data_IF_579062059148
#
_entry.id   IF_579062059148
#
_cell.length_a   1.000
_cell.length_b   1.000
_cell.length_c   1.000
_cell.angle_alpha   90.00
_cell.angle_beta   90.00
_cell.angle_gamma   90.00
#
_symmetry.space_group_name_H-M   'P 1'
#
loop_
_entity.id
_entity.type
_entity.pdbx_description
1 polymer ?
#
# COMPACT_ATOMS: atom_id res chain seq x y z
N UNK A 1 -20.50 -11.87 -0.32
CA UNK A 1 -20.21 -10.08 0.17
C UNK A 1 -19.74 -9.56 -1.42
N UNK A 2 -20.61 -8.17 -1.72
CA UNK A 2 -20.01 -7.63 -3.30
C UNK A 2 -18.80 -6.86 -3.09
N UNK A 3 -18.46 -6.42 -4.24
CA UNK A 3 -17.20 -6.29 -3.90
C UNK A 3 -17.36 -4.32 -3.79
N UNK A 4 -16.45 -4.15 -3.02
CA UNK A 4 -16.36 -2.51 -2.20
C UNK A 4 -16.25 -1.30 -3.46
N UNK A 5 -16.65 -0.51 -4.38
CA UNK A 5 -15.87 0.21 -4.98
C UNK A 5 -16.54 0.88 -4.64
N UNK A 6 -15.78 2.61 -4.60
CA UNK A 6 -15.57 3.89 -4.22
C UNK A 6 -14.29 4.88 -4.97
N UNK A 7 -14.93 5.71 -5.78
CA UNK A 7 -14.89 6.77 -6.08
C UNK A 7 -14.73 8.11 -5.88
N UNK A 8 -13.66 8.57 -4.87
CA UNK A 8 -13.72 9.77 -4.36
C UNK A 8 -13.05 11.07 -5.39
N UNK A 9 -13.67 12.07 -5.78
CA UNK A 9 -13.16 13.41 -6.18
C UNK A 9 -11.91 14.33 -5.52
N UNK A 10 -12.82 14.27 -4.39
CA UNK A 10 -12.37 14.99 -3.18
C UNK A 10 -11.87 14.41 -1.49
N UNK A 11 -11.82 15.35 -0.73
CA UNK A 11 -11.39 14.39 0.34
C UNK A 11 -12.10 13.48 0.82
N UNK A 12 -11.82 12.08 1.37
CA UNK A 12 -12.54 11.06 1.65
C UNK A 12 -11.65 9.76 2.86
N UNK A 13 -12.56 9.60 3.65
CA UNK A 13 -11.91 8.47 4.33
C UNK A 13 -12.51 7.22 4.69
N UNK A 14 -12.50 6.04 4.14
CA UNK A 14 -12.91 5.12 3.79
C UNK A 14 -12.58 4.03 4.85
N UNK A 15 -13.47 3.50 5.65
CA UNK A 15 -13.02 2.58 6.65
C UNK A 15 -13.86 1.00 6.20
N UNK A 16 -13.22 -0.07 6.15
CA UNK A 16 -13.65 -1.41 5.80
C UNK A 16 -13.45 -2.30 6.66
N UNK A 17 -14.17 -2.80 7.44
CA UNK A 17 -13.97 -4.27 8.59
C UNK A 17 -13.82 -5.42 7.79
N UNK A 18 -14.84 -5.80 6.90
CA UNK A 18 -14.45 -7.00 6.23
C UNK A 18 -15.10 -7.13 4.91
N UNK A 19 -14.01 -7.19 3.98
CA UNK A 19 -14.32 -6.92 2.75
C UNK A 19 -13.27 -8.43 1.69
N UNK A 20 -14.35 -8.72 0.91
CA UNK A 20 -13.76 -9.65 -0.13
C UNK A 20 -12.77 -9.17 -1.06
N UNK A 21 -13.07 -7.63 -1.95
CA UNK A 21 -12.60 -7.17 -2.36
C UNK A 21 -12.77 -5.75 -2.70
N UNK A 22 -11.69 -4.96 -2.34
CA UNK A 22 -11.76 -3.61 -2.26
C UNK A 22 -11.52 -2.90 -3.27
N UNK A 23 -12.03 -1.82 -3.96
CA UNK A 23 -11.44 -0.89 -5.22
C UNK A 23 -11.54 0.37 -5.02
N UNK A 24 -10.83 1.28 -4.00
CA UNK A 24 -10.59 2.61 -3.73
C UNK A 24 -10.06 3.36 -4.62
N UNK A 25 -10.64 4.34 -5.63
CA UNK A 25 -9.44 5.55 -5.79
C UNK A 25 -10.02 7.09 -5.45
N UNK A 26 -8.94 7.96 -4.99
CA UNK A 26 -8.60 9.17 -4.93
C UNK A 26 -8.18 9.92 -5.43
N UNK A 27 -8.66 11.61 -5.94
CA UNK A 27 -8.31 12.18 -6.99
C UNK A 27 -7.64 13.24 -5.98
N UNK A 28 -7.63 13.17 -5.03
CA UNK A 28 -7.41 14.59 -3.75
C UNK A 28 -6.46 13.96 -2.26
N UNK A 29 -7.08 14.17 -1.22
CA UNK A 29 -6.83 13.55 -0.12
C UNK A 29 -7.39 12.21 0.17
N UNK A 30 -6.92 11.03 0.93
CA UNK A 30 -7.75 10.22 0.81
C UNK A 30 -6.86 9.07 2.21
N UNK A 31 -7.72 8.89 3.02
CA UNK A 31 -7.36 7.52 3.88
C UNK A 31 -8.54 6.32 3.73
N UNK A 32 -7.10 5.55 3.66
CA UNK A 32 -8.39 4.41 3.18
C UNK A 32 -7.61 3.08 4.34
N UNK A 33 -8.87 2.65 5.06
CA UNK A 33 -8.52 1.48 6.43
C UNK A 33 -9.21 0.75 6.16
N UNK A 34 -8.25 -0.60 5.84
CA UNK A 34 -8.86 -1.87 5.88
C UNK A 34 -8.58 -3.27 6.79
N UNK A 35 -9.22 -3.37 7.61
CA UNK A 35 -9.12 -4.42 8.70
C UNK A 35 -8.82 -5.76 7.88
N UNK A 36 -9.85 -6.62 7.17
CA UNK A 36 -9.73 -7.78 6.62
C UNK A 36 -9.92 -7.90 5.58
N UNK A 37 -9.53 -7.79 4.49
CA UNK A 37 -9.36 -7.95 3.42
C UNK A 37 -8.84 -9.06 2.55
N UNK A 38 -9.35 -9.41 1.60
CA UNK A 38 -8.74 -10.94 0.69
C UNK A 38 -7.97 -9.79 -0.57
N UNK A 39 -8.39 -9.07 -1.46
CA UNK A 39 -7.60 -8.39 -2.85
C UNK A 39 -8.33 -6.73 -2.54
N UNK A 40 -7.21 -6.10 -1.90
CA UNK A 40 -7.20 -4.46 -2.59
C UNK A 40 -6.63 -4.06 -3.35
N UNK A 41 -7.83 -3.11 -3.96
CA UNK A 41 -6.88 -2.03 -4.99
C UNK A 41 -7.01 -0.57 -5.08
N UNK A 42 -6.12 -0.28 -4.12
CA UNK A 42 -5.94 1.25 -3.80
C UNK A 42 -5.43 2.52 -4.38
N UNK A 43 -5.86 3.15 -5.06
CA UNK A 43 -5.04 4.35 -6.40
C UNK A 43 -5.66 5.51 -5.82
N UNK A 44 -4.66 6.66 -5.59
CA UNK A 44 -4.29 7.76 -5.30
C UNK A 44 -3.90 8.99 -6.24
N UNK A 45 -4.26 10.25 -6.80
CA UNK A 45 -3.37 11.25 -7.19
C UNK A 45 -2.98 11.87 -6.56
N UNK A 46 -3.24 12.38 -5.46
CA UNK A 46 -2.50 13.40 -4.29
C UNK A 46 -1.78 12.97 -3.47
N UNK A 47 -2.00 13.00 -2.28
CA UNK A 47 -2.14 12.64 -1.00
C UNK A 47 -2.48 11.59 -0.22
N UNK A 48 -2.00 10.37 -0.33
CA UNK A 48 -2.75 9.35 0.44
C UNK A 48 -2.07 8.58 1.57
N UNK A 49 -2.81 8.29 2.63
CA UNK A 49 -2.94 7.11 3.54
C UNK A 49 -3.39 5.45 3.25
N UNK A 50 -2.88 4.59 3.40
CA UNK A 50 -3.52 3.36 2.67
C UNK A 50 -3.18 2.51 3.91
N UNK A 51 -3.67 1.76 4.63
CA UNK A 51 -3.61 0.85 6.17
C UNK A 51 -4.50 -0.30 5.88
N UNK A 52 -3.33 -1.33 5.42
CA UNK A 52 -3.87 -2.70 5.72
C UNK A 52 -3.55 -3.59 6.82
N UNK A 53 -4.17 -4.48 7.86
CA UNK A 53 -4.38 -4.99 8.46
C UNK A 53 -3.89 -6.35 8.32
N UNK A 54 -4.95 -7.33 7.88
CA UNK A 54 -4.86 -8.31 7.23
C UNK A 54 -5.01 -8.09 5.86
N UNK A 55 -4.44 -8.51 5.00
CA UNK A 55 -4.53 -8.65 3.74
C UNK A 55 -3.78 -9.68 2.70
N UNK A 56 -4.88 -10.77 1.71
CA UNK A 56 -4.11 -11.59 1.14
C UNK A 56 -3.11 -11.07 -0.28
N UNK A 57 -3.72 -10.16 -0.46
CA UNK A 57 -3.46 -9.30 -2.18
C UNK A 57 -3.60 -7.85 -2.11
N UNK A 58 -2.24 -6.97 -1.86
CA UNK A 58 -3.06 -5.42 -1.65
C UNK A 58 -1.70 -5.15 -3.29
N UNK A 59 -2.67 -4.33 -3.81
CA UNK A 59 -2.67 -3.35 -4.87
C UNK A 59 -1.88 -2.29 -4.70
N UNK A 60 -1.45 -1.47 -4.07
CA UNK A 60 -1.02 -0.09 -3.64
C UNK A 60 -0.50 0.99 -5.07
N UNK A 61 -1.05 1.76 -5.05
CA UNK A 61 -0.39 3.04 -6.64
C UNK A 61 -0.82 4.55 -6.25
N UNK A 62 -0.12 4.93 -6.30
CA UNK A 62 0.32 6.67 -5.69
C UNK A 62 1.18 7.64 -6.77
N UNK A 63 0.17 8.62 -7.10
CA UNK A 63 1.24 9.48 -7.94
C UNK A 63 1.75 10.67 -7.10
N UNK A 64 2.11 11.13 -5.60
CA UNK A 64 2.33 12.39 -5.36
C UNK A 64 2.97 11.46 -3.96
N UNK A 65 2.25 11.96 -3.07
CA UNK A 65 2.42 11.45 -1.15
C UNK A 65 1.93 10.44 -1.53
N UNK A 66 2.36 9.55 -0.63
CA UNK A 66 1.63 8.02 0.03
C UNK A 66 2.68 7.64 0.82
N UNK A 67 1.58 7.42 2.08
CA UNK A 67 2.02 6.47 3.24
C UNK A 67 1.63 4.98 2.61
N UNK A 68 2.24 3.23 2.89
CA UNK A 68 1.46 2.51 2.46
C UNK A 68 2.40 1.45 3.83
N UNK A 69 1.11 1.50 4.31
CA UNK A 69 1.32 0.63 5.91
C UNK A 69 0.27 -0.85 5.45
N UNK A 70 1.15 -1.81 5.89
CA UNK A 70 1.04 -3.21 5.51
C UNK A 70 1.31 -3.73 6.97
N UNK A 71 0.66 -4.96 7.76
CA UNK A 71 0.36 -5.52 9.14
C UNK A 71 1.07 -6.67 8.57
N UNK A 72 0.08 -7.34 8.01
CA UNK A 72 -0.29 -9.04 7.96
C UNK A 72 -0.46 -8.87 6.19
N UNK A 73 0.42 -9.09 5.24
CA UNK A 73 0.01 -9.14 3.70
C UNK A 73 0.47 -10.48 3.38
N UNK A 74 0.35 -11.16 2.73
CA UNK A 74 0.66 -12.35 2.01
C UNK A 74 1.62 -11.88 0.55
N UNK A 75 0.81 -10.97 -0.27
CA UNK A 75 1.32 -10.39 -1.30
C UNK A 75 1.08 -8.77 -1.83
N UNK A 76 2.06 -8.18 -1.83
CA UNK A 76 2.30 -7.00 -2.02
C UNK A 76 2.58 -6.28 -3.25
N UNK A 77 2.14 -5.82 -3.82
CA UNK A 77 2.56 -4.61 -5.04
C UNK A 77 2.47 -3.11 -4.86
N UNK A 78 3.54 -2.44 -4.45
CA UNK A 78 3.33 -1.21 -4.00
C UNK A 78 3.92 -0.42 -4.82
N UNK A 79 3.04 0.53 -5.67
CA UNK A 79 4.05 1.88 -6.54
C UNK A 79 3.69 3.28 -6.34
N UNK A 80 5.13 4.09 -6.10
CA UNK A 80 4.75 5.60 -5.95
C UNK A 80 5.43 6.59 -6.99
N UNK A 81 4.99 7.27 -7.82
CA UNK A 81 5.58 8.02 -8.24
C UNK A 81 6.84 9.35 -7.62
N UNK A 82 6.71 9.84 -7.00
CA UNK A 82 6.85 11.12 -6.17
C UNK A 82 7.42 10.68 -5.10
N UNK A 83 6.75 11.03 -3.62
CA UNK A 83 7.60 10.12 -2.35
C UNK A 83 6.26 9.43 -1.64
N UNK A 84 7.24 8.53 -1.30
CA UNK A 84 6.70 7.60 -0.66
C UNK A 84 7.35 6.42 0.52
N UNK A 85 6.25 6.54 1.32
CA UNK A 85 6.59 5.38 2.70
C UNK A 85 6.04 4.39 2.42
N UNK A 86 6.80 3.23 2.69
CA UNK A 86 6.39 1.98 2.50
C UNK A 86 6.92 0.99 3.94
N UNK A 87 5.57 1.07 4.50
CA UNK A 87 6.07 0.13 5.66
C UNK A 87 5.37 -1.42 5.62
N UNK A 88 5.69 -2.29 5.77
CA UNK A 88 5.61 -3.70 5.89
C UNK A 88 6.09 -4.69 7.07
N UNK A 89 5.15 -5.44 7.83
CA UNK A 89 5.33 -5.51 9.02
C UNK A 89 5.63 -7.44 8.84
N UNK A 90 5.07 -8.26 8.43
CA UNK A 90 4.80 -9.22 8.07
C UNK A 90 4.53 -9.67 6.65
N UNK A 91 5.14 -9.46 5.59
CA UNK A 91 5.01 -9.78 4.39
C UNK A 91 5.81 -11.16 4.21
N UNK A 92 5.14 -12.20 3.04
CA UNK A 92 5.52 -13.25 2.50
C UNK A 92 6.43 -12.32 1.12
N UNK A 93 5.78 -12.10 0.37
CA UNK A 93 6.33 -11.65 -1.26
C UNK A 93 6.31 -10.02 -1.23
N UNK A 94 6.74 -9.45 -1.47
CA UNK A 94 6.93 -7.97 -1.69
C UNK A 94 7.25 -7.32 -3.36
N UNK A 95 6.78 -6.26 -3.96
CA UNK A 95 7.63 -5.77 -5.13
C UNK A 95 6.98 -4.73 -4.98
N UNK A 96 7.80 -3.46 -4.16
CA UNK A 96 7.97 -2.49 -4.21
C UNK A 96 8.93 -1.52 -5.77
N UNK A 97 7.78 -0.24 -6.08
CA UNK A 97 8.66 0.28 -7.42
C UNK A 97 8.28 2.00 -7.20
N UNK A 98 9.43 2.46 -6.77
CA UNK A 98 9.12 3.66 -6.42
C UNK A 98 10.17 4.64 -7.74
N UNK A 99 9.80 5.93 -8.23
CA UNK A 99 10.44 6.52 -9.28
C UNK A 99 11.09 7.81 -8.61
N UNK A 100 10.97 8.73 -7.41
CA UNK A 100 11.83 9.45 -7.18
C UNK A 100 12.41 9.00 -5.38
N UNK A 101 11.83 9.75 -4.27
CA UNK A 101 11.82 9.72 -2.89
C UNK A 101 11.26 8.43 -2.49
N UNK A 102 12.01 7.37 -2.16
CA UNK A 102 11.43 6.30 -1.41
C UNK A 102 12.07 5.59 -0.42
N UNK A 103 11.76 5.40 1.39
CA UNK A 103 11.47 4.99 2.20
C UNK A 103 10.74 3.82 2.59
N UNK A 104 11.74 2.31 2.78
CA UNK A 104 11.16 0.98 2.65
C UNK A 104 11.32 0.80 4.19
N UNK A 105 10.32 0.28 5.00
CA UNK A 105 10.98 -0.38 6.11
C UNK A 105 10.27 -1.79 5.90
N UNK A 106 10.98 -2.75 6.09
CA UNK A 106 10.33 -4.10 5.68
C UNK A 106 10.81 -5.03 7.11
N UNK A 107 10.03 -5.12 7.95
CA UNK A 107 10.23 -6.13 9.24
C UNK A 107 9.55 -7.54 8.87
N UNK A 108 10.00 -8.90 9.00
CA UNK A 108 9.79 -10.33 8.95
C UNK A 108 9.67 -10.27 7.33
N UNK A 109 10.12 -9.96 6.27
CA UNK A 109 9.64 -9.99 4.99
C UNK A 109 10.42 -10.70 4.61
N UNK A 110 9.55 -12.15 4.04
CA UNK A 110 10.51 -13.53 3.36
C UNK A 110 11.37 -13.12 1.82
N UNK A 111 10.57 -12.79 1.03
CA UNK A 111 10.86 -11.89 -0.29
C UNK A 111 10.48 -10.92 -0.60
N UNK A 112 11.50 -9.88 -1.11
CA UNK A 112 11.56 -8.43 -1.49
C UNK A 112 12.61 -8.27 -2.87
N UNK A 113 11.60 -6.94 -3.74
CA UNK A 113 12.11 -7.10 -4.60
C UNK A 113 11.64 -5.28 -4.76
N UNK A 114 13.12 -4.51 -5.22
CA UNK A 114 12.84 -3.47 -4.88
C UNK A 114 13.56 -2.85 -6.21
N UNK A 115 12.57 -1.72 -6.87
CA UNK A 115 13.24 -1.13 -8.04
C UNK A 115 12.69 0.52 -8.00
N UNK A 116 13.93 0.85 -7.58
CA UNK A 116 13.78 2.32 -7.45
C UNK A 116 14.80 3.33 -8.66
N UNK A 117 14.24 4.57 -9.25
CA UNK A 117 14.95 5.34 -9.90
C UNK A 117 15.93 6.18 -9.55
N UNK A 118 15.82 6.59 -7.92
CA UNK A 118 16.68 7.92 -7.42
C UNK A 118 16.78 7.47 -6.18
N UNK A 119 16.47 8.15 -5.23
CA UNK A 119 17.60 8.07 -3.92
C UNK A 119 15.92 7.22 -2.92
N UNK A 120 16.93 5.75 -2.12
CA UNK A 120 16.21 5.03 -1.90
C UNK A 120 16.89 4.32 -0.44
N UNK A 121 15.98 5.25 0.54
CA UNK A 121 16.64 4.46 1.72
C UNK A 121 15.76 3.47 2.11
N UNK A 122 16.48 2.27 2.57
CA UNK A 122 15.63 0.51 2.76
C UNK A 122 16.40 0.29 4.31
N UNK A 123 16.02 -0.05 5.31
CA UNK A 123 15.58 -0.77 6.15
C UNK A 123 15.22 -2.09 6.73
N UNK A 124 15.65 -3.46 5.91
CA UNK A 124 15.24 -4.63 6.11
C UNK A 124 15.51 -5.45 6.93
N UNK A 125 14.55 -5.90 8.45
CA UNK A 125 15.44 -6.99 9.08
C UNK A 125 14.65 -8.39 8.57
N UNK A 126 15.38 -9.02 7.46
CA UNK A 126 14.51 -10.10 7.00
C UNK A 126 14.74 -11.12 8.04
N UNK A 127 14.30 -12.03 8.33
CA UNK A 127 14.31 -13.45 9.20
C UNK A 127 15.39 -14.41 8.10
N UNK A 128 16.69 -14.56 7.84
CA UNK A 128 17.62 -15.72 7.37
C UNK A 128 16.94 -17.28 7.91
#
# INVERSE_FOLDING_TARGET
>A
MTPTTLLCRQQSVHELDMCREAYLCSRQQSVHELDMCREAYLCSRQQSVHELDMCREAYLCSRQQSVHELDMCREAYLCSRQQSVHELDMCREAYLCSRQQSVHELDMCREAYLCSRQMLCCQCHCLC
#
